data_IF_922976524294
#
_entry.id   IF_922976524294
#
_cell.length_a   1.000
_cell.length_b   1.000
_cell.length_c   1.000
_cell.angle_alpha   90.00
_cell.angle_beta   90.00
_cell.angle_gamma   90.00
#
_symmetry.space_group_name_H-M   'P 1'
#
loop_
_entity.id
_entity.type
_entity.pdbx_description
1 polymer ?
#
# COMPACT_ATOMS: atom_id res chain seq x y z
N UNK A 1 13.36 -9.79 3.82
CA UNK A 1 11.89 -9.51 4.08
C UNK A 1 11.20 -10.67 3.88
N UNK A 2 10.16 -10.62 4.90
CA UNK A 2 8.95 -11.68 4.67
C UNK A 2 8.21 -11.35 3.64
N UNK A 3 6.87 -11.93 2.98
CA UNK A 3 6.00 -11.98 2.31
C UNK A 3 4.81 -10.70 3.57
N UNK A 4 5.23 -11.37 4.72
CA UNK A 4 4.38 -10.70 5.65
C UNK A 4 4.05 -9.24 5.89
N UNK A 5 5.62 -9.04 5.92
CA UNK A 5 6.30 -8.00 6.04
C UNK A 5 6.11 -6.93 5.57
N UNK A 6 6.41 -7.49 4.03
CA UNK A 6 6.12 -6.90 2.96
C UNK A 6 4.69 -5.88 2.77
N UNK A 7 3.83 -7.08 3.06
CA UNK A 7 2.36 -6.85 2.97
C UNK A 7 2.23 -5.60 4.07
N UNK A 8 3.01 -5.83 5.67
CA UNK A 8 2.26 -5.00 6.12
C UNK A 8 3.08 -3.28 6.37
N UNK A 9 4.00 -3.72 5.68
CA UNK A 9 5.02 -2.22 5.13
C UNK A 9 4.10 -1.83 4.32
N UNK A 10 3.80 -2.25 3.37
CA UNK A 10 2.95 -1.31 2.26
C UNK A 10 0.88 -1.14 2.74
N UNK A 11 0.79 -1.73 3.47
CA UNK A 11 -0.52 -1.23 4.39
C UNK A 11 -0.11 0.07 5.07
N UNK A 12 0.72 -0.30 5.82
CA UNK A 12 1.73 1.20 6.77
C UNK A 12 1.61 2.67 6.01
N UNK A 13 2.04 2.05 4.59
CA UNK A 13 2.32 3.48 3.80
C UNK A 13 0.78 3.85 3.25
N UNK A 14 0.07 2.93 2.84
CA UNK A 14 -1.20 2.98 2.16
C UNK A 14 -1.67 4.11 3.27
N UNK A 15 -1.81 3.89 4.62
CA UNK A 15 -2.91 3.90 5.77
C UNK A 15 -1.86 5.87 6.05
N UNK A 16 -1.41 6.15 5.91
CA UNK A 16 -0.24 7.29 6.23
C UNK A 16 -0.34 8.24 4.87
N UNK A 17 -0.70 7.38 3.72
CA UNK A 17 -1.44 8.32 2.52
C UNK A 17 -2.71 8.21 3.00
N UNK A 18 -3.24 8.04 2.90
CA UNK A 18 -4.87 8.30 3.47
C UNK A 18 -5.20 8.81 4.93
N UNK A 19 -4.30 9.02 5.71
CA UNK A 19 -3.83 9.97 6.94
C UNK A 19 -3.92 11.83 6.44
N UNK A 20 -3.43 11.57 5.55
CA UNK A 20 -2.75 12.76 4.20
C UNK A 20 -4.20 13.23 3.66
N UNK A 21 -4.97 12.38 2.84
CA UNK A 21 -5.94 12.96 2.23
C UNK A 21 -7.46 13.07 3.53
N UNK A 22 -6.97 12.87 4.56
CA UNK A 22 -8.21 13.18 5.27
C UNK A 22 -7.93 14.31 6.33
N UNK A 23 -6.61 14.81 5.84
CA UNK A 23 -6.58 15.91 6.39
C UNK A 23 -7.43 17.67 5.98
N UNK A 24 -7.58 18.50 6.86
CA UNK A 24 -8.53 19.44 6.62
C UNK A 24 -7.66 20.70 5.60
N UNK A 25 -6.68 20.44 4.90
CA UNK A 25 -6.41 20.72 3.96
C UNK A 25 -6.67 21.15 2.61
N UNK A 26 -6.09 22.02 1.55
CA UNK A 26 -5.68 21.75 0.43
C UNK A 26 -5.20 20.35 -0.26
N UNK A 27 -5.97 19.63 -1.41
CA UNK A 27 -5.29 18.19 -1.74
C UNK A 27 -5.04 18.12 -3.13
N UNK A 28 -4.09 17.15 -4.00
CA UNK A 28 -3.93 17.69 -5.03
C UNK A 28 -4.48 15.77 -4.94
N UNK A 29 -6.06 15.16 -5.33
CA UNK A 29 -6.16 13.56 -4.92
C UNK A 29 -5.31 12.98 -6.52
N UNK A 30 -5.24 13.68 -7.17
CA UNK A 30 -4.42 12.99 -8.45
C UNK A 30 -2.65 12.78 -8.11
N UNK A 31 -2.07 13.14 -7.01
CA UNK A 31 -0.83 13.06 -6.31
C UNK A 31 -1.03 12.03 -5.25
N UNK A 32 -2.12 12.04 -4.56
CA UNK A 32 -2.23 10.92 -3.58
C UNK A 32 -2.54 9.34 -4.13
N UNK A 33 -3.74 9.42 -5.23
CA UNK A 33 -3.89 8.08 -5.66
C UNK A 33 -2.76 7.89 -6.82
N UNK A 34 -1.51 8.46 -7.03
CA UNK A 34 -0.60 8.29 -7.94
C UNK A 34 0.47 7.27 -6.77
N UNK A 35 0.67 8.05 -5.49
CA UNK A 35 0.88 7.40 -4.31
C UNK A 35 0.82 6.10 -4.09
N UNK A 36 -0.72 5.86 -3.71
CA UNK A 36 -1.39 4.55 -3.40
C UNK A 36 -1.04 3.67 -4.85
N UNK A 37 -1.00 4.12 -5.98
CA UNK A 37 -0.85 3.50 -6.82
C UNK A 37 0.66 2.68 -7.06
N UNK A 38 1.71 3.31 -6.36
CA UNK A 38 3.17 3.12 -6.21
C UNK A 38 3.09 2.17 -5.47
N UNK A 39 2.67 1.93 -3.76
CA UNK A 39 2.58 1.29 -2.83
C UNK A 39 1.95 0.07 -2.89
N UNK A 40 0.63 -0.03 -4.04
CA UNK A 40 -0.27 -0.98 -4.02
C UNK A 40 0.62 -2.04 -5.35
N UNK A 41 0.72 -1.42 -6.09
CA UNK A 41 1.52 -1.78 -7.22
C UNK A 41 3.27 -2.52 -7.31
N UNK A 42 3.36 -2.17 -6.38
CA UNK A 42 4.74 -3.08 -6.21
C UNK A 42 4.99 -4.42 -6.82
N UNK A 43 6.05 -4.54 -7.56
CA UNK A 43 5.98 -5.97 -7.90
C UNK A 43 6.37 -7.05 -6.82
N UNK A 44 7.40 -6.83 -5.65
CA UNK A 44 7.35 -7.48 -4.53
C UNK A 44 6.12 -7.27 -3.69
N UNK A 45 5.71 -6.37 -3.56
CA UNK A 45 4.48 -6.48 -2.49
C UNK A 45 2.89 -7.72 -3.91
N UNK A 46 3.20 -7.24 -4.98
CA UNK A 46 1.87 -8.27 -5.04
C UNK A 46 2.32 -10.05 -5.42
N UNK A 47 3.65 -9.80 -5.81
CA UNK A 47 3.93 -11.43 -5.32
C UNK A 47 4.07 -11.74 -4.11
N UNK A 48 4.48 -10.95 -2.83
CA UNK A 48 4.21 -11.36 -1.55
C UNK A 48 2.42 -11.82 -1.17
N UNK A 49 1.78 -10.80 -1.64
CA UNK A 49 0.45 -11.42 -1.36
C UNK A 49 -0.15 -12.16 -2.20
N UNK A 50 0.57 -12.67 -3.19
CA UNK A 50 0.01 -14.08 -4.23
C UNK A 50 0.37 -15.40 -3.56
N UNK A 51 1.52 -15.25 -2.64
CA UNK A 51 2.17 -16.35 -1.75
C UNK A 51 1.53 -16.05 -0.74
N UNK A 52 0.80 -15.16 -0.10
CA UNK A 52 0.33 -15.44 1.25
C UNK A 52 -0.89 -15.99 0.94
N UNK A 53 -1.84 -15.42 -0.20
CA UNK A 53 -3.30 -15.76 -0.41
C UNK A 53 -3.03 -17.23 -1.20
N UNK A 54 -2.28 -17.85 -1.53
CA UNK A 54 -1.69 -18.97 -1.49
C UNK A 54 -1.42 -20.26 -0.46
N UNK A 55 -0.85 -19.45 0.73
CA UNK A 55 -0.48 -20.54 1.92
C UNK A 55 -1.50 -20.38 2.70
N UNK A 56 -2.57 -19.51 2.60
CA UNK A 56 -3.94 -19.37 3.55
C UNK A 56 -5.17 -20.34 2.90
N UNK A 57 -4.72 -21.33 2.27
CA UNK A 57 -5.31 -22.19 1.42
C UNK A 57 -5.02 -23.73 2.28
#
# INVERSE_FOLDING_TARGET
>A
MTDQQLALEAISDAQLILEEYLQPCPKDNARILEKLVEVLERPALIVAVSRLLQQGN
#
